data_IF_320079730414
#
_entry.id   IF_320079730414
#
_cell.length_a   1.000
_cell.length_b   1.000
_cell.length_c   1.000
_cell.angle_alpha   90.00
_cell.angle_beta   90.00
_cell.angle_gamma   90.00
#
_symmetry.space_group_name_H-M   'P 1'
#
loop_
_entity.id
_entity.type
_entity.pdbx_description
1 polymer ?
#
# COMPACT_ATOMS: atom_id res chain seq x y z
N UNK A 1 -22.83 20.72 -58.70
CA UNK A 1 -23.36 20.84 -57.54
C UNK A 1 -23.02 19.46 -57.04
N UNK A 2 -23.18 18.27 -56.87
CA UNK A 2 -22.59 17.15 -56.21
C UNK A 2 -21.43 16.93 -55.56
N UNK A 3 -20.52 17.57 -55.79
CA UNK A 3 -19.04 17.74 -55.17
C UNK A 3 -18.97 18.48 -53.58
N UNK A 4 -20.11 19.37 -53.74
CA UNK A 4 -20.13 19.93 -52.16
C UNK A 4 -20.50 19.04 -51.02
N UNK A 5 -21.65 18.43 -51.26
CA UNK A 5 -22.61 17.41 -50.76
C UNK A 5 -21.46 16.51 -49.96
N UNK A 6 -20.51 15.50 -50.99
CA UNK A 6 -19.92 14.71 -50.32
C UNK A 6 -18.76 15.12 -49.42
N UNK A 7 -18.40 16.69 -49.45
CA UNK A 7 -17.27 17.17 -48.55
C UNK A 7 -17.99 17.14 -47.03
N UNK A 8 -19.25 17.57 -47.01
CA UNK A 8 -19.93 18.30 -45.86
C UNK A 8 -20.24 16.51 -45.10
N UNK A 9 -20.61 15.57 -45.91
CA UNK A 9 -21.04 13.86 -45.25
C UNK A 9 -19.34 13.48 -44.60
N UNK A 10 -18.23 13.60 -45.24
CA UNK A 10 -16.94 12.95 -44.96
C UNK A 10 -16.46 13.75 -43.54
N UNK A 11 -17.35 15.36 -43.79
CA UNK A 11 -16.31 16.29 -42.60
C UNK A 11 -17.27 15.78 -41.24
N UNK A 12 -18.70 14.91 -41.69
CA UNK A 12 -19.72 14.79 -40.96
C UNK A 12 -19.50 13.48 -39.86
N UNK A 13 -18.40 12.71 -40.85
CA UNK A 13 -17.88 11.30 -40.44
C UNK A 13 -16.59 11.48 -40.35
N UNK A 14 -15.80 12.28 -40.24
CA UNK A 14 -14.43 12.41 -39.24
C UNK A 14 -14.96 13.02 -38.07
N UNK A 15 -16.04 13.78 -38.13
CA UNK A 15 -16.52 14.73 -36.87
C UNK A 15 -17.03 13.34 -35.92
N UNK A 16 -17.62 13.10 -36.20
CA UNK A 16 -18.52 12.22 -35.66
C UNK A 16 -17.65 10.81 -34.82
N UNK A 17 -16.21 10.40 -35.56
CA UNK A 17 -15.04 9.64 -35.18
C UNK A 17 -14.32 10.32 -34.01
N UNK A 18 -14.02 11.32 -34.47
CA UNK A 18 -12.98 12.83 -33.99
C UNK A 18 -14.16 12.93 -32.26
N UNK A 19 -15.41 12.83 -32.29
CA UNK A 19 -15.96 13.06 -30.69
C UNK A 19 -16.45 11.65 -30.42
N UNK A 20 -16.20 10.90 -30.98
CA UNK A 20 -16.76 9.42 -30.52
C UNK A 20 -15.05 9.20 -29.72
N UNK A 21 -14.12 9.61 -29.89
CA UNK A 21 -12.99 9.29 -29.59
C UNK A 21 -12.18 9.55 -28.83
N UNK A 22 -12.94 9.95 -27.79
CA UNK A 22 -12.10 11.11 -26.68
C UNK A 22 -12.67 10.90 -25.47
N UNK A 23 -13.68 10.03 -24.96
CA UNK A 23 -13.88 9.66 -23.25
C UNK A 23 -14.59 7.95 -23.25
N UNK A 24 -13.45 6.69 -22.62
CA UNK A 24 -13.58 5.70 -22.47
C UNK A 24 -13.45 6.30 -21.09
N UNK A 25 -15.44 6.00 -20.70
CA UNK A 25 -15.61 6.13 -19.52
C UNK A 25 -14.86 4.63 -18.66
N UNK A 26 -14.77 3.70 -19.63
CA UNK A 26 -14.06 2.54 -18.67
C UNK A 26 -12.65 3.00 -18.08
N UNK A 27 -12.16 3.99 -18.47
CA UNK A 27 -10.71 4.15 -17.97
C UNK A 27 -10.88 5.85 -17.05
N UNK A 28 -10.73 5.48 -15.82
CA UNK A 28 -10.43 6.49 -15.00
C UNK A 28 -8.94 6.91 -14.85
N UNK A 29 -8.77 8.13 -15.38
CA UNK A 29 -7.37 8.55 -14.77
C UNK A 29 -6.98 9.13 -13.37
N UNK A 30 -5.57 9.01 -13.04
CA UNK A 30 -5.61 9.10 -11.64
C UNK A 30 -5.84 11.04 -11.87
N UNK A 31 -5.58 11.57 -12.80
CA UNK A 31 -5.71 13.11 -12.98
C UNK A 31 -7.23 13.37 -12.52
N UNK A 32 -8.68 12.49 -13.06
CA UNK A 32 -9.49 12.73 -12.89
C UNK A 32 -10.16 12.77 -11.49
N UNK A 33 -9.24 11.59 -10.62
CA UNK A 33 -9.56 11.73 -8.86
C UNK A 33 -9.01 12.25 -8.53
N UNK A 34 -7.80 13.18 -8.35
CA UNK A 34 -7.17 14.16 -7.98
C UNK A 34 -7.87 15.14 -7.24
N UNK A 35 -9.05 15.39 -7.33
CA UNK A 35 -10.49 15.91 -6.91
C UNK A 35 -11.09 15.74 -5.79
N UNK A 36 -11.31 14.65 -5.45
CA UNK A 36 -11.86 13.90 -4.99
C UNK A 36 -11.19 12.16 -4.11
N UNK A 37 -10.06 12.54 -4.25
CA UNK A 37 -8.83 11.27 -3.64
C UNK A 37 -7.93 11.75 -2.79
N UNK A 38 -7.94 11.80 -1.08
CA UNK A 38 -7.12 11.75 -0.48
C UNK A 38 -5.86 10.90 -0.53
N UNK A 39 -4.65 11.30 -0.34
CA UNK A 39 -3.46 10.65 -0.61
C UNK A 39 -2.21 10.84 0.54
N UNK A 40 -1.58 9.42 0.80
CA UNK A 40 -1.08 9.34 2.07
C UNK A 40 0.41 9.10 1.31
N UNK A 41 1.03 10.00 1.70
CA UNK A 41 2.84 9.66 1.47
C UNK A 41 3.95 9.76 2.52
N UNK A 42 4.50 8.79 2.66
CA UNK A 42 5.64 9.44 4.15
C UNK A 42 6.90 9.38 3.42
N UNK A 43 8.09 9.83 3.47
CA UNK A 43 9.58 10.30 2.94
C UNK A 43 10.00 9.03 3.28
N UNK A 44 10.84 8.28 2.49
CA UNK A 44 11.58 7.47 2.25
C UNK A 44 10.96 6.17 2.75
N UNK A 45 9.44 6.33 2.82
CA UNK A 45 8.83 4.84 3.12
C UNK A 45 8.21 4.18 1.66
N UNK A 46 8.25 3.30 1.36
CA UNK A 46 8.20 2.70 -0.06
C UNK A 46 7.29 0.85 0.27
N UNK A 47 6.45 0.74 -0.24
CA UNK A 47 5.67 -0.76 -0.45
C UNK A 47 4.79 -1.18 0.61
N UNK A 48 3.91 0.17 0.49
CA UNK A 48 2.51 -0.49 1.01
C UNK A 48 1.87 -1.73 1.37
N UNK A 49 1.47 -2.22 2.20
CA UNK A 49 1.05 -3.82 1.89
C UNK A 49 -0.30 -3.71 2.65
N UNK A 50 -0.75 -3.43 3.28
CA UNK A 50 -1.85 -3.88 4.21
C UNK A 50 -2.05 -2.49 4.95
N UNK A 51 -4.06 -2.37 4.81
CA UNK A 51 -4.49 -1.57 5.92
C UNK A 51 -5.54 -2.28 6.79
N UNK A 52 -5.88 -2.05 8.21
CA UNK A 52 -6.43 -2.13 8.92
C UNK A 52 -7.60 -0.93 9.03
N UNK A 53 -8.80 -1.05 9.26
CA UNK A 53 -9.80 -0.14 9.37
C UNK A 53 -10.27 -0.21 10.94
N UNK A 54 -10.00 0.58 11.79
CA UNK A 54 -10.59 1.11 12.91
C UNK A 54 -11.48 1.89 12.93
N UNK A 55 -12.78 1.37 12.44
CA UNK A 55 -13.73 2.45 12.28
C UNK A 55 -14.69 3.06 13.38
N UNK A 56 -14.06 2.63 14.66
CA UNK A 56 -14.39 3.05 16.26
C UNK A 56 -13.89 4.27 17.10
N UNK A 57 -12.29 3.72 16.21
CA UNK A 57 -11.58 4.85 16.37
C UNK A 57 -11.23 6.02 15.61
N UNK A 58 -11.79 6.24 14.52
CA UNK A 58 -12.27 6.90 13.38
C UNK A 58 -10.66 6.59 13.21
N UNK A 59 -9.89 5.88 12.66
CA UNK A 59 -8.40 5.65 12.04
C UNK A 59 -8.44 4.28 11.30
N UNK A 60 -7.35 4.72 10.39
CA UNK A 60 -6.62 3.41 9.76
C UNK A 60 -5.51 3.38 9.74
N UNK A 61 -4.77 1.70 10.30
CA UNK A 61 -3.28 1.45 10.13
C UNK A 61 -3.08 1.26 8.55
N UNK A 62 -1.98 1.38 8.34
CA UNK A 62 -1.43 1.41 7.61
C UNK A 62 0.17 0.70 7.40
N UNK A 63 0.60 -0.46 6.65
CA UNK A 63 1.84 -0.87 6.88
C UNK A 63 2.18 -1.20 5.82
N UNK A 64 4.15 -0.75 5.86
CA UNK A 64 4.80 -0.87 4.49
C UNK A 64 6.17 -1.78 5.25
N UNK A 65 7.14 -1.07 4.68
CA UNK A 65 8.80 -1.47 4.47
C UNK A 65 9.32 -0.88 5.58
N UNK A 66 9.39 -1.79 6.68
CA UNK A 66 9.88 -1.34 8.22
C UNK A 66 9.27 -0.25 8.99
N UNK A 67 7.75 0.15 8.25
CA UNK A 67 7.18 1.24 9.39
C UNK A 67 5.38 0.70 9.12
N UNK A 68 4.90 0.70 9.97
CA UNK A 68 3.43 1.03 10.29
C UNK A 68 2.95 2.57 10.94
N UNK A 69 2.14 3.09 10.07
CA UNK A 69 1.47 4.14 10.51
C UNK A 69 -0.12 3.98 10.70
N UNK A 70 -0.39 5.28 12.24
CA UNK A 70 -1.56 5.41 12.25
C UNK A 70 -2.31 6.39 11.52
N UNK A 71 -3.21 6.42 10.96
CA UNK A 71 -3.83 7.96 10.27
C UNK A 71 -5.12 7.74 10.70
N UNK A 72 -5.82 9.34 10.45
CA UNK A 72 -7.21 9.41 10.73
C UNK A 72 -7.97 8.53 9.39
N UNK A 73 -8.63 8.59 9.86
CA UNK A 73 -9.65 7.48 8.34
C UNK A 73 -10.39 8.66 7.57
N UNK A 74 -10.65 9.60 7.94
CA UNK A 74 -11.10 10.48 6.39
C UNK A 74 -10.04 11.50 5.87
N UNK A 75 -8.55 11.76 6.35
CA UNK A 75 -8.13 12.79 6.01
C UNK A 75 -6.77 12.29 5.78
N UNK A 76 -6.46 10.85 6.02
CA UNK A 76 -5.40 10.03 6.06
C UNK A 76 -4.36 11.37 7.02
N UNK A 77 -4.03 11.80 7.94
CA UNK A 77 -3.30 12.79 8.94
C UNK A 77 -2.55 11.77 9.60
N UNK A 78 -1.57 11.69 9.76
CA UNK A 78 -0.62 10.72 10.04
C UNK A 78 -0.73 11.37 11.84
N UNK A 79 -1.23 10.21 12.77
CA UNK A 79 -1.06 10.36 13.64
C UNK A 79 -0.18 9.84 14.71
N UNK A 80 0.59 8.41 14.40
CA UNK A 80 1.58 7.83 14.54
C UNK A 80 2.59 7.19 13.48
N UNK A 81 3.98 6.96 13.53
CA UNK A 81 4.96 6.61 12.88
C UNK A 81 4.99 5.74 13.81
N UNK A 82 5.29 4.12 13.88
CA UNK A 82 6.40 3.15 14.64
C UNK A 82 7.26 2.18 13.55
N UNK A 83 8.37 2.88 13.50
CA UNK A 83 9.54 2.02 13.05
C UNK A 83 9.90 0.53 13.51
N UNK A 84 9.63 -0.47 12.50
CA UNK A 84 10.26 -1.59 12.96
C UNK A 84 11.02 -2.57 11.67
N UNK A 85 12.27 -2.25 11.71
CA UNK A 85 12.84 -2.79 11.33
C UNK A 85 13.38 -4.36 11.56
N UNK A 86 13.91 -5.25 10.59
CA UNK A 86 14.78 -6.09 10.89
C UNK A 86 16.27 -5.47 11.26
N UNK A 87 16.18 -6.39 12.37
CA UNK A 87 17.83 -6.99 12.83
C UNK A 87 19.02 -6.89 12.17
N UNK A 88 19.83 -6.09 12.37
CA UNK A 88 21.23 -5.92 11.50
C UNK A 88 21.90 -7.54 11.54
N UNK A 89 21.63 -8.16 12.55
CA UNK A 89 22.10 -10.00 12.62
C UNK A 89 21.08 -10.55 11.61
N UNK A 90 19.51 -10.27 11.46
CA UNK A 90 19.07 -11.22 10.47
C UNK A 90 18.79 -10.67 9.13
N UNK A 91 19.58 -9.10 8.87
CA UNK A 91 19.80 -8.52 7.83
C UNK A 91 20.76 -9.57 7.22
N UNK A 92 21.99 -9.21 7.91
CA UNK A 92 23.66 -9.92 7.36
C UNK A 92 23.08 -10.98 6.95
N UNK A 93 22.40 -12.17 8.10
CA UNK A 93 22.26 -13.65 7.65
C UNK A 93 21.05 -14.16 6.14
N UNK A 94 19.88 -12.88 6.12
CA UNK A 94 19.74 -12.82 4.81
C UNK A 94 20.65 -12.64 3.65
N UNK A 95 20.82 -11.64 3.69
CA UNK A 95 22.42 -11.57 2.62
C UNK A 95 23.24 -12.46 2.57
N UNK A 96 24.20 -12.87 3.08
CA UNK A 96 25.29 -13.97 3.58
C UNK A 96 24.05 -15.29 2.85
N UNK A 97 23.07 -15.41 2.65
CA UNK A 97 21.53 -16.70 2.04
C UNK A 97 21.92 -16.38 0.85
N UNK A 98 21.95 -14.91 0.25
CA UNK A 98 22.37 -15.14 -0.91
C UNK A 98 20.79 -14.39 -1.69
N UNK A 99 20.69 -13.35 -0.39
CA UNK A 99 19.58 -12.52 -1.24
C UNK A 99 19.70 -10.83 -1.10
N UNK A 100 19.05 -10.25 -1.73
CA UNK A 100 19.64 -8.46 -2.21
C UNK A 100 19.55 -7.89 -0.65
N UNK A 101 19.54 -6.45 -0.47
CA UNK A 101 19.55 -6.07 0.55
C UNK A 101 17.76 -5.34 0.68
N UNK A 102 17.43 -5.08 -0.49
CA UNK A 102 16.50 -4.84 -0.28
C UNK A 102 15.11 -5.76 0.48
N UNK A 103 15.05 -7.14 -0.69
CA UNK A 103 14.58 -8.16 0.30
C UNK A 103 14.84 -8.89 1.70
N UNK A 104 15.85 -8.22 1.83
CA UNK A 104 16.43 -8.47 3.54
C UNK A 104 15.86 -7.63 4.55
N UNK A 105 14.76 -6.66 4.16
CA UNK A 105 14.62 -5.27 4.92
C UNK A 105 13.02 -6.50 6.08
N UNK A 106 11.98 -5.66 6.76
CA UNK A 106 11.41 -5.77 7.23
C UNK A 106 10.30 -5.48 6.51
N UNK A 107 9.39 -6.24 5.50
CA UNK A 107 7.82 -5.65 5.14
C UNK A 107 6.90 -6.01 5.89
N UNK A 108 6.00 -5.50 6.65
CA UNK A 108 4.70 -6.06 7.53
C UNK A 108 3.79 -5.96 6.62
N UNK A 109 3.59 -7.75 6.77
CA UNK A 109 2.64 -8.61 5.54
C UNK A 109 1.22 -8.93 6.73
N UNK A 110 0.98 -8.63 8.21
CA UNK A 110 -0.02 -8.62 8.23
C UNK A 110 -0.28 -7.66 9.68
N UNK A 111 -1.37 -7.32 9.65
CA UNK A 111 -2.19 -6.60 10.40
C UNK A 111 -3.50 -7.30 11.38
N UNK A 112 -4.28 -7.42 12.35
CA UNK A 112 -4.94 -7.79 13.15
C UNK A 112 -5.57 -7.33 13.94
N UNK A 113 -6.61 -6.55 14.41
CA UNK A 113 -6.89 -6.21 15.64
C UNK A 113 -7.37 -7.40 16.39
N UNK A 114 -7.21 -7.11 17.77
CA UNK A 114 -8.13 -8.33 19.01
C UNK A 114 -8.10 -7.01 20.18
N UNK A 115 -9.66 -6.51 20.29
CA UNK A 115 -9.80 -5.61 21.35
C UNK A 115 -9.03 -4.28 20.97
N UNK A 116 -8.21 -4.06 22.00
CA UNK A 116 -7.34 -3.25 22.30
C UNK A 116 -6.03 -3.43 22.13
N UNK A 117 -5.50 -4.05 21.18
CA UNK A 117 -4.01 -4.83 20.81
C UNK A 117 -4.08 -4.99 19.37
N UNK A 118 -3.39 -5.20 18.73
CA UNK A 118 -2.71 -5.03 17.37
C UNK A 118 -1.90 -6.08 17.59
N UNK A 119 -1.75 -7.42 16.43
CA UNK A 119 -1.36 -8.57 16.02
C UNK A 119 -0.57 -7.95 14.96
N UNK A 120 0.79 -7.34 14.68
CA UNK A 120 1.89 -7.15 13.49
C UNK A 120 2.51 -8.42 13.27
N UNK A 121 2.51 -8.77 12.04
CA UNK A 121 3.91 -9.61 11.47
C UNK A 121 4.49 -8.89 10.17
N UNK A 122 6.19 -8.82 10.25
CA UNK A 122 6.33 -9.12 8.99
C UNK A 122 7.38 -9.84 8.56
N UNK A 123 8.02 -10.02 7.46
CA UNK A 123 9.44 -10.91 7.07
C UNK A 123 10.46 -10.98 7.94
N UNK A 124 10.29 -9.93 8.39
CA UNK A 124 11.93 -9.80 9.32
C UNK A 124 13.29 -10.52 8.87
N UNK A 125 13.71 -9.83 7.47
CA UNK A 125 14.27 -10.50 6.67
C UNK A 125 14.43 -11.95 6.39
N UNK A 126 13.41 -12.30 5.74
CA UNK A 126 13.14 -13.73 5.81
C UNK A 126 13.42 -14.47 7.13
N UNK A 127 13.06 -14.03 8.12
CA UNK A 127 12.83 -14.49 9.79
C UNK A 127 11.35 -14.13 10.03
N UNK A 128 10.38 -14.55 9.26
CA UNK A 128 8.80 -13.98 10.18
C UNK A 128 8.81 -14.21 11.67
N UNK A 129 8.08 -12.75 11.85
CA UNK A 129 8.24 -12.17 13.64
C UNK A 129 6.90 -11.28 13.31
N UNK A 130 6.06 -12.36 14.44
CA UNK A 130 4.86 -11.24 14.69
C UNK A 130 4.65 -10.43 16.07
N UNK A 131 3.91 -9.40 16.62
CA UNK A 131 4.19 -9.01 17.78
C UNK A 131 2.65 -8.33 18.21
N UNK A 132 2.47 -8.08 19.45
CA UNK A 132 0.84 -7.96 19.86
C UNK A 132 1.93 -6.72 20.63
N UNK A 133 0.95 -5.39 19.96
CA UNK A 133 1.46 -3.85 20.16
C UNK A 133 -0.08 -3.58 20.49
N UNK A 134 -0.05 -1.97 21.56
CA UNK A 134 -1.33 -1.44 22.01
C UNK A 134 -1.66 -0.47 20.63
N UNK A 135 -3.10 -0.72 20.80
CA UNK A 135 -3.62 0.40 19.65
C UNK A 135 -3.00 1.62 19.82
N UNK A 136 -2.96 2.11 21.10
CA UNK A 136 -3.06 3.27 21.52
C UNK A 136 -1.34 4.09 21.13
N UNK A 137 -0.68 3.05 21.13
CA UNK A 137 0.90 3.40 21.14
C UNK A 137 1.70 2.03 20.28
N UNK A 138 1.83 1.78 18.81
CA UNK A 138 1.81 1.23 18.41
C UNK A 138 3.91 0.59 18.22
N UNK A 139 4.29 1.65 18.84
CA UNK A 139 5.63 1.18 19.68
C UNK A 139 5.43 0.69 20.71
N UNK A 140 4.80 0.35 21.43
CA UNK A 140 4.88 -0.55 22.59
C UNK A 140 4.43 -1.84 22.49
N UNK A 141 5.26 -2.49 22.34
CA UNK A 141 5.31 -4.40 22.24
C UNK A 141 5.19 -5.05 23.40
N UNK A 142 3.76 -5.61 23.49
CA UNK A 142 3.13 -6.21 24.66
C UNK A 142 4.00 -7.99 25.04
N UNK A 143 4.03 -8.28 23.53
CA UNK A 143 4.40 -10.04 23.53
C UNK A 143 4.89 -9.85 22.05
N UNK A 144 5.63 -10.97 21.83
CA UNK A 144 6.59 -11.15 20.35
C UNK A 144 6.16 -12.83 20.28
N UNK A 145 5.82 -12.98 18.89
CA UNK A 145 4.91 -14.23 18.87
C UNK A 145 6.12 -14.84 17.49
N UNK A 146 6.64 -16.39 17.94
CA UNK A 146 6.74 -16.51 16.46
C UNK A 146 6.40 -16.70 15.51
N UNK A 147 6.85 -16.01 13.87
CA UNK A 147 6.05 -15.56 12.68
C UNK A 147 5.94 -16.90 12.10
N UNK A 148 7.14 -17.76 12.02
CA UNK A 148 6.59 -19.18 11.16
C UNK A 148 5.56 -19.74 11.09
N UNK A 149 5.01 -20.22 9.75
CA UNK A 149 3.67 -20.55 9.67
C UNK A 149 2.50 -19.70 10.24
N UNK A 150 3.15 -18.15 10.24
CA UNK A 150 1.76 -17.22 10.30
C UNK A 150 2.00 -16.42 9.70
N UNK A 151 2.84 -16.20 9.16
CA UNK A 151 3.35 -14.79 8.45
C UNK A 151 4.51 -15.17 7.11
N UNK A 152 4.40 -15.14 6.21
CA UNK A 152 5.22 -15.16 4.52
C UNK A 152 6.84 -14.86 4.98
N UNK A 153 7.54 -15.62 4.81
CA UNK A 153 9.23 -15.66 4.89
C UNK A 153 9.56 -14.45 3.88
N UNK A 154 8.90 -14.37 2.52
CA UNK A 154 9.05 -12.75 1.63
C UNK A 154 7.91 -12.24 1.29
N UNK A 155 8.54 -10.73 0.79
CA UNK A 155 7.50 -10.19 0.49
C UNK A 155 7.10 -9.95 -1.18
N UNK A 156 5.83 -11.22 -1.30
CA UNK A 156 5.91 -11.17 -3.21
C UNK A 156 5.40 -9.54 -3.50
N UNK A 157 5.96 -9.04 -4.35
CA UNK A 157 5.11 -8.19 -5.28
C UNK A 157 4.49 -8.39 -6.35
N UNK A 158 3.28 -8.85 -6.16
CA UNK A 158 2.20 -9.42 -6.91
C UNK A 158 1.66 -8.39 -7.46
N UNK A 159 1.55 -7.43 -7.17
CA UNK A 159 0.64 -5.96 -7.68
C UNK A 159 1.21 -4.74 -8.07
N UNK A 160 1.93 -4.69 -9.38
CA UNK A 160 2.45 -4.00 -10.04
C UNK A 160 0.98 -3.49 -11.07
N UNK A 161 0.04 -3.09 -11.07
CA UNK A 161 -1.24 -2.78 -11.66
C UNK A 161 -0.14 -1.29 -12.50
#
# INVERSE_FOLDING_TARGET
MAATSHLYLLMIFHCSRFLYASHDFRFISRRDLETSVTSFFHHGTVSYSEMLFDISRNEVLVSAKDAIFRLTLNELYLLEKTTWSASKENVSQCVTKGQSEDLCQNYIQILQKKGNKLLACGTHAFQPQCTWRKMENLSHVTEWVNGIAKCPYSHCRIIQV
#
